data_IF_821771317292
#
_entry.id   IF_821771317292
#
_cell.length_a   1.000
_cell.length_b   1.000
_cell.length_c   1.000
_cell.angle_alpha   90.00
_cell.angle_beta   90.00
_cell.angle_gamma   90.00
#
_symmetry.space_group_name_H-M   'P 1'
#
loop_
_entity.id
_entity.type
_entity.pdbx_description
1 polymer ?
#
# COMPACT_ATOMS: atom_id res chain seq x y z
N UNK A 1 53.73 -11.55 20.68
CA UNK A 1 53.70 -13.17 21.97
C UNK A 1 53.73 -12.03 23.07
N UNK A 2 53.01 -13.06 23.78
CA UNK A 2 53.21 -14.24 24.00
C UNK A 2 50.89 -14.35 23.94
N UNK A 3 50.32 -14.57 23.36
CA UNK A 3 49.64 -16.22 23.81
C UNK A 3 48.72 -16.34 25.22
N UNK A 4 47.37 -16.69 25.05
CA UNK A 4 46.63 -17.70 25.73
C UNK A 4 45.95 -18.42 24.85
N UNK A 5 46.04 -19.44 23.92
CA UNK A 5 45.28 -20.68 23.94
C UNK A 5 44.04 -20.79 25.03
N UNK A 6 42.72 -21.02 24.79
CA UNK A 6 42.15 -21.54 25.63
C UNK A 6 40.86 -22.33 24.53
N UNK A 7 41.25 -23.91 24.06
CA UNK A 7 40.89 -25.07 22.86
C UNK A 7 39.61 -25.37 24.04
N UNK A 8 38.08 -25.01 23.90
CA UNK A 8 37.57 -25.56 24.08
C UNK A 8 36.44 -26.85 22.94
N UNK A 9 37.12 -28.39 22.52
CA UNK A 9 36.67 -29.46 22.10
C UNK A 9 35.31 -29.90 22.74
N UNK A 10 34.17 -29.53 22.13
CA UNK A 10 33.20 -30.12 22.11
C UNK A 10 32.82 -30.83 21.37
N UNK A 11 31.97 -32.36 20.95
CA UNK A 11 31.49 -32.72 19.73
C UNK A 11 30.27 -32.53 19.01
N UNK A 12 30.16 -32.90 17.98
CA UNK A 12 28.74 -32.99 17.60
C UNK A 12 27.71 -33.59 17.79
N UNK A 13 26.41 -33.33 18.25
CA UNK A 13 25.69 -33.35 18.19
C UNK A 13 25.12 -33.95 16.33
N UNK A 14 24.59 -35.11 16.27
CA UNK A 14 24.21 -35.71 15.18
C UNK A 14 22.81 -35.17 15.68
N UNK A 15 21.77 -34.43 14.52
CA UNK A 15 20.01 -34.54 14.56
C UNK A 15 20.37 -34.88 12.94
N UNK A 16 19.81 -36.07 12.66
CA UNK A 16 19.67 -36.81 11.72
C UNK A 16 17.57 -36.98 12.05
N UNK A 17 16.96 -36.25 11.00
CA UNK A 17 15.26 -36.74 11.26
C UNK A 17 15.23 -36.22 9.90
N UNK A 18 15.12 -37.09 8.59
CA UNK A 18 14.32 -36.74 7.47
C UNK A 18 12.80 -36.94 8.24
N UNK A 19 11.99 -36.00 7.92
CA UNK A 19 10.40 -35.97 7.66
C UNK A 19 9.84 -36.03 6.33
N UNK A 20 9.62 -37.03 5.55
CA UNK A 20 9.30 -37.03 4.54
C UNK A 20 7.88 -36.61 4.60
N UNK A 21 6.85 -35.29 4.34
CA UNK A 21 5.87 -34.92 4.09
C UNK A 21 5.26 -35.45 2.59
N UNK A 22 5.18 -37.34 2.50
CA UNK A 22 4.11 -37.31 1.75
C UNK A 22 2.72 -37.30 2.04
N UNK A 23 2.60 -36.14 1.20
CA UNK A 23 0.88 -35.96 1.56
C UNK A 23 0.25 -37.63 0.32
N UNK A 24 -0.37 -38.72 1.70
CA UNK A 24 -1.23 -39.27 0.85
C UNK A 24 -2.37 -38.82 0.81
N UNK A 25 -3.17 -38.60 -0.91
CA UNK A 25 -4.44 -37.98 -1.09
C UNK A 25 -5.21 -39.26 -0.64
N UNK A 26 -5.91 -38.69 0.93
CA UNK A 26 -6.68 -39.30 1.24
C UNK A 26 -7.98 -39.58 0.42
N UNK A 27 -8.02 -40.64 -0.49
CA UNK A 27 -9.43 -40.96 -1.11
C UNK A 27 -10.41 -41.17 -0.52
N UNK A 28 -11.37 -40.00 -0.08
CA UNK A 28 -12.70 -39.96 0.49
C UNK A 28 -13.51 -41.67 -0.16
N UNK A 29 -13.62 -42.36 0.51
CA UNK A 29 -15.01 -43.38 0.36
C UNK A 29 -16.18 -42.83 0.24
N UNK A 30 -17.24 -42.79 -0.90
CA UNK A 30 -17.90 -42.93 -1.75
C UNK A 30 -18.91 -43.74 -0.53
N UNK A 31 -19.25 -42.86 -0.01
CA UNK A 31 -20.63 -44.23 0.91
C UNK A 31 -22.00 -44.02 0.00
N UNK A 32 -22.13 -45.06 -0.26
CA UNK A 32 -23.57 -45.26 -1.34
C UNK A 32 -24.90 -45.33 -0.35
N UNK A 33 -25.06 -44.16 -0.13
CA UNK A 33 -26.86 -44.39 0.46
C UNK A 33 -28.03 -45.13 -1.09
N UNK A 34 -28.24 -45.72 -1.18
CA UNK A 34 -28.92 -46.53 -2.16
C UNK A 34 -30.63 -45.42 -1.73
N UNK A 35 -30.73 -45.12 -2.62
CA UNK A 35 -32.36 -44.65 -2.68
C UNK A 35 -32.79 -45.11 -3.62
N UNK A 36 -34.16 -45.96 -3.78
CA UNK A 36 -35.05 -46.63 -4.98
C UNK A 36 -36.25 -45.25 -5.16
N UNK A 37 -36.43 -45.24 -6.30
CA UNK A 37 -37.86 -44.40 -6.77
C UNK A 37 -37.48 -43.38 -6.62
N UNK A 38 -38.40 -42.29 -7.02
CA UNK A 38 -39.03 -42.04 -8.37
C UNK A 38 -38.76 -41.20 -9.65
N UNK A 39 -38.67 -41.24 -11.09
CA UNK A 39 -38.43 -40.49 -11.69
C UNK A 39 -39.08 -39.33 -11.54
N UNK A 40 -38.14 -38.20 -12.20
CA UNK A 40 -38.04 -36.90 -12.86
C UNK A 40 -36.69 -36.50 -13.21
N UNK A 41 -36.37 -36.15 -14.45
CA UNK A 41 -35.21 -36.09 -15.02
C UNK A 41 -34.64 -34.29 -14.72
N UNK A 42 -34.78 -34.28 -13.52
CA UNK A 42 -34.40 -32.60 -13.30
C UNK A 42 -32.80 -32.56 -12.95
N UNK A 43 -32.11 -32.19 -14.08
CA UNK A 43 -30.68 -32.04 -13.84
C UNK A 43 -30.94 -30.03 -13.32
N UNK A 44 -30.17 -30.43 -11.80
CA UNK A 44 -30.44 -28.96 -11.16
C UNK A 44 -28.84 -28.69 -11.76
N UNK A 45 -28.53 -28.11 -12.64
CA UNK A 45 -27.81 -27.04 -12.81
C UNK A 45 -27.34 -26.30 -11.51
N UNK A 46 -26.73 -26.61 -10.67
CA UNK A 46 -26.17 -25.24 -9.90
C UNK A 46 -25.31 -24.59 -11.00
N UNK A 47 -25.91 -23.24 -11.38
CA UNK A 47 -25.14 -22.33 -11.86
C UNK A 47 -24.16 -21.79 -10.70
N UNK A 48 -22.92 -22.54 -10.85
CA UNK A 48 -22.07 -21.54 -9.92
C UNK A 48 -21.74 -19.91 -10.70
N UNK A 49 -22.98 -19.67 -9.44
CA UNK A 49 -22.28 -17.82 -9.20
C UNK A 49 -21.31 -17.78 -9.09
N UNK A 50 -20.40 -17.57 -9.82
CA UNK A 50 -18.93 -17.14 -9.72
C UNK A 50 -19.37 -15.59 -9.40
N UNK A 51 -19.19 -15.11 -8.38
CA UNK A 51 -18.84 -13.72 -8.55
C UNK A 51 -18.44 -13.15 -9.35
N UNK A 52 -18.24 -12.54 -10.47
CA UNK A 52 -17.88 -11.46 -11.19
C UNK A 52 -16.83 -10.52 -10.17
N UNK A 53 -15.37 -10.35 -10.84
CA UNK A 53 -14.30 -10.01 -9.83
C UNK A 53 -14.08 -8.62 -10.08
N UNK A 54 -14.91 -8.30 -9.14
CA UNK A 54 -14.93 -6.59 -9.08
C UNK A 54 -13.38 -5.83 -9.46
N UNK A 55 -13.60 -5.18 -10.36
CA UNK A 55 -12.63 -4.35 -10.29
C UNK A 55 -11.92 -3.50 -9.41
N UNK A 56 -10.95 -3.73 -8.84
CA UNK A 56 -10.53 -3.00 -7.63
C UNK A 56 -10.42 -1.19 -8.34
N UNK A 57 -11.40 -0.54 -8.40
CA UNK A 57 -11.03 0.85 -8.48
C UNK A 57 -9.92 1.45 -7.68
N UNK A 58 -8.66 1.11 -8.23
CA UNK A 58 -7.52 1.99 -7.40
C UNK A 58 -7.41 3.31 -7.04
N UNK A 59 -7.42 3.74 -6.23
CA UNK A 59 -7.18 5.63 -6.10
C UNK A 59 -6.13 6.36 -7.03
N UNK A 60 -6.60 7.33 -8.00
CA UNK A 60 -5.92 7.83 -8.59
C UNK A 60 -4.62 8.31 -7.87
N UNK A 61 -3.18 7.70 -8.25
CA UNK A 61 -1.75 8.40 -7.59
C UNK A 61 -1.42 9.07 -8.44
N UNK A 62 -0.34 9.95 -8.15
CA UNK A 62 0.77 11.27 -9.30
C UNK A 62 1.77 10.30 -9.87
N UNK A 63 1.87 8.98 -9.89
CA UNK A 63 2.52 8.10 -11.01
C UNK A 63 1.39 7.91 -12.27
N UNK A 64 0.14 7.86 -11.72
CA UNK A 64 -0.70 7.80 -13.23
C UNK A 64 -0.98 6.28 -13.26
N UNK A 65 -1.41 5.84 -14.37
CA UNK A 65 -1.77 4.67 -14.74
C UNK A 65 -0.74 4.25 -15.93
N UNK A 66 0.45 3.69 -15.45
CA UNK A 66 1.59 2.94 -15.95
C UNK A 66 2.20 1.75 -15.79
N UNK A 67 2.33 0.53 -16.33
CA UNK A 67 2.83 -0.94 -16.25
C UNK A 67 3.52 -0.68 -15.16
N UNK A 68 3.49 -1.63 -13.77
CA UNK A 68 4.02 -1.58 -12.56
C UNK A 68 3.73 -0.85 -11.51
N UNK A 69 2.62 0.50 -11.73
CA UNK A 69 2.08 1.24 -10.73
C UNK A 69 1.08 0.63 -9.96
N UNK A 70 0.23 -0.56 -10.52
CA UNK A 70 -1.00 -0.40 -9.71
C UNK A 70 -0.36 -1.65 -8.72
N UNK A 71 0.94 -1.97 -8.72
CA UNK A 71 1.41 -3.31 -7.78
C UNK A 71 1.71 -2.46 -6.34
N UNK A 72 2.63 -0.45 -7.07
CA UNK A 72 2.94 0.19 -5.95
C UNK A 72 1.49 0.48 -4.56
N UNK A 73 0.62 0.82 -5.35
CA UNK A 73 -0.55 1.34 -5.16
C UNK A 73 -1.01 0.11 -3.81
N UNK A 74 -1.41 -1.25 -4.60
CA UNK A 74 -1.77 -2.10 -3.95
C UNK A 74 -0.87 -2.42 -2.38
N UNK A 75 0.54 -2.23 -2.72
CA UNK A 75 1.37 -2.59 -1.43
C UNK A 75 1.63 -1.63 -0.59
N UNK A 76 1.51 -0.69 -1.01
CA UNK A 76 1.56 0.38 -0.27
C UNK A 76 0.03 0.57 0.59
N UNK A 77 -1.24 0.30 -0.02
CA UNK A 77 -2.24 0.04 0.81
C UNK A 77 -2.30 -1.11 1.79
N UNK A 78 -1.48 -2.36 1.76
CA UNK A 78 -1.85 -3.63 2.17
C UNK A 78 -0.81 -2.78 3.10
N UNK A 79 0.39 -1.85 3.10
CA UNK A 79 1.16 -1.98 4.55
C UNK A 79 0.36 -0.67 5.04
N UNK A 80 -0.49 0.18 4.58
CA UNK A 80 -1.44 0.52 5.57
C UNK A 80 -2.28 -0.07 6.01
N UNK A 81 -2.54 -1.05 6.00
CA UNK A 81 -3.64 -1.63 6.50
C UNK A 81 -3.06 -3.11 7.68
N UNK A 82 -1.59 -3.11 7.39
CA UNK A 82 -0.95 -3.55 8.36
C UNK A 82 -0.17 -2.89 9.41
N UNK A 83 1.35 -2.60 9.07
CA UNK A 83 2.12 -2.04 9.80
C UNK A 83 2.66 -0.70 10.07
N UNK A 84 2.02 -0.17 8.95
CA UNK A 84 1.96 1.68 8.59
C UNK A 84 0.46 1.75 9.16
N UNK A 85 -0.49 0.84 9.74
CA UNK A 85 -2.05 1.77 9.71
C UNK A 85 -2.00 2.71 11.17
N UNK A 86 -0.58 2.78 11.54
CA UNK A 86 -1.20 4.46 12.50
C UNK A 86 -1.28 5.66 11.62
N UNK A 87 -0.68 5.44 10.83
CA UNK A 87 -0.98 6.53 9.64
C UNK A 87 -2.39 7.09 9.04
N UNK A 88 -2.78 6.04 8.98
CA UNK A 88 -4.55 6.16 8.58
C UNK A 88 -5.23 6.24 9.90
N UNK A 89 -4.72 6.16 11.09
CA UNK A 89 -5.31 6.11 12.25
C UNK A 89 -5.53 7.69 13.11
N UNK A 90 -4.34 8.21 12.67
CA UNK A 90 -4.10 9.74 13.48
C UNK A 90 -4.41 10.84 12.00
N UNK A 91 -5.00 11.78 13.04
CA UNK A 91 -5.41 12.74 12.24
C UNK A 91 -4.29 14.24 12.42
N UNK A 92 -3.60 14.14 11.68
CA UNK A 92 -2.32 15.24 11.68
C UNK A 92 -2.68 16.89 11.81
N UNK A 93 -1.99 17.17 12.64
CA UNK A 93 -2.23 18.67 13.13
C UNK A 93 -2.36 19.58 11.64
N UNK A 94 -1.41 19.52 10.73
CA UNK A 94 -1.81 20.62 9.60
C UNK A 94 -2.31 19.86 8.42
N UNK A 95 -3.33 18.60 8.93
CA UNK A 95 -4.58 17.95 7.63
C UNK A 95 -4.69 18.79 6.69
N UNK A 96 -5.42 20.05 7.53
CA UNK A 96 -6.24 20.80 6.31
C UNK A 96 -5.68 21.56 5.14
N UNK A 97 -4.07 21.41 5.55
CA UNK A 97 -3.30 21.98 4.22
C UNK A 97 -3.16 21.01 3.08
N UNK A 98 -3.18 19.91 3.76
CA UNK A 98 -3.02 18.42 2.59
C UNK A 98 -4.28 18.10 2.39
N UNK A 99 -5.46 18.06 3.39
CA UNK A 99 -6.46 17.03 2.98
C UNK A 99 -7.32 17.55 3.65
N UNK A 100 -8.35 18.66 3.27
CA UNK A 100 -9.45 19.05 3.88
C UNK A 100 -10.30 18.26 4.39
N UNK A 101 -11.02 17.15 3.48
CA UNK A 101 -11.75 15.89 3.83
C UNK A 101 -11.41 15.04 4.92
N UNK A 102 -9.90 14.47 5.25
CA UNK A 102 -9.76 14.08 5.87
C UNK A 102 -10.32 13.79 7.13
N UNK A 103 -10.36 14.61 7.98
CA UNK A 103 -10.95 14.23 9.18
C UNK A 103 -12.18 13.66 9.37
N UNK A 104 -13.36 13.73 8.02
CA UNK A 104 -14.49 12.98 7.93
C UNK A 104 -14.12 11.80 6.81
N UNK A 105 -12.98 11.68 6.74
CA UNK A 105 -12.78 10.36 5.51
C UNK A 105 -12.50 8.81 6.25
N UNK A 106 -13.40 7.79 5.69
CA UNK A 106 -13.28 6.84 5.72
C UNK A 106 -11.88 6.44 5.77
N UNK A 107 -11.50 4.39 6.61
CA UNK A 107 -10.39 4.28 6.82
C UNK A 107 -9.60 4.12 5.02
N UNK A 108 -10.43 3.56 3.97
CA UNK A 108 -10.00 3.12 2.77
C UNK A 108 -9.76 4.71 2.21
N UNK A 109 -10.42 5.97 2.06
CA UNK A 109 -9.69 7.49 1.69
C UNK A 109 -8.93 7.94 2.58
N UNK A 110 -8.26 7.89 3.90
CA UNK A 110 -7.36 8.22 4.53
C UNK A 110 -6.10 7.23 4.26
N UNK A 111 -6.05 5.71 3.82
CA UNK A 111 -5.02 5.42 3.51
C UNK A 111 -4.45 5.55 1.64
N UNK A 112 -5.98 5.88 0.76
CA UNK A 112 -5.33 6.66 -0.17
C UNK A 112 -5.03 7.82 -0.41
N UNK A 113 -5.41 8.51 0.83
CA UNK A 113 -4.33 9.83 0.64
C UNK A 113 -2.66 9.75 1.10
N UNK A 114 -2.67 8.62 2.41
CA UNK A 114 -1.11 8.51 2.48
C UNK A 114 -0.48 7.98 1.04
N UNK A 115 -1.22 6.85 0.28
CA UNK A 115 -0.66 6.70 -0.96
C UNK A 115 -0.38 7.59 -1.93
N UNK A 116 -1.45 8.72 -2.12
CA UNK A 116 -1.32 9.70 -2.68
C UNK A 116 -0.38 10.54 -2.03
N UNK A 117 0.39 10.73 -1.01
CA UNK A 117 1.14 12.02 -0.72
C UNK A 117 2.32 11.39 -0.87
N UNK A 118 2.77 10.14 -0.45
CA UNK A 118 4.19 9.13 -1.18
C UNK A 118 4.53 9.33 -2.68
N UNK A 119 3.01 8.70 -3.46
CA UNK A 119 3.12 8.85 -4.87
C UNK A 119 3.67 10.72 -5.41
N UNK A 120 3.19 11.14 -4.75
CA UNK A 120 3.53 12.87 -4.76
C UNK A 120 5.09 13.29 -4.15
N UNK A 121 5.26 12.56 -3.57
CA UNK A 121 6.52 12.75 -3.12
C UNK A 121 7.85 12.02 -4.03
N UNK A 122 7.04 11.07 -4.73
CA UNK A 122 8.46 10.49 -4.86
C UNK A 122 8.59 10.70 -6.17
N UNK A 123 7.56 11.49 -6.85
CA UNK A 123 7.91 12.24 -7.92
C UNK A 123 9.31 13.41 -7.60
N UNK A 124 9.39 13.63 -6.72
CA UNK A 124 10.66 15.06 -6.57
C UNK A 124 11.73 13.87 -5.80
N UNK A 125 11.51 12.91 -5.62
CA UNK A 125 12.74 11.97 -4.79
C UNK A 125 13.43 10.78 -6.05
N UNK A 126 12.26 10.59 -6.97
CA UNK A 126 12.91 9.56 -8.05
C UNK A 126 12.39 9.79 -8.96
N UNK A 127 11.58 10.70 -9.37
CA UNK A 127 10.53 10.70 -10.43
C UNK A 127 9.75 9.75 -10.85
N UNK A 128 9.50 9.23 -10.01
CA UNK A 128 8.28 7.89 -9.82
C UNK A 128 9.78 6.48 -10.76
N UNK A 129 10.98 6.63 -10.77
CA UNK A 129 11.54 5.77 -11.16
C UNK A 129 11.96 4.88 -9.87
N UNK A 130 11.55 3.38 -9.76
CA UNK A 130 11.77 2.68 -8.67
C UNK A 130 13.06 2.20 -8.70
N UNK A 131 13.94 1.92 -9.87
CA UNK A 131 15.61 1.33 -9.75
C UNK A 131 16.30 3.17 -9.88
N UNK A 132 15.75 4.17 -9.13
CA UNK A 132 16.66 5.38 -8.94
C UNK A 132 17.73 4.57 -7.63
N UNK A 133 18.90 5.09 -7.87
CA UNK A 133 20.22 5.40 -7.04
C UNK A 133 20.56 7.12 -7.00
N UNK A 134 20.23 7.61 -6.09
CA UNK A 134 20.51 9.15 -5.51
C UNK A 134 21.72 9.49 -4.73
N UNK A 135 22.36 10.47 -4.37
CA UNK A 135 23.34 11.11 -3.66
C UNK A 135 24.40 10.26 -3.53
N UNK A 136 25.01 10.06 -5.00
CA UNK A 136 26.79 9.09 -4.95
C UNK A 136 26.45 7.89 -4.40
N UNK A 137 25.12 7.02 -4.82
CA UNK A 137 24.74 5.48 -4.70
C UNK A 137 24.13 5.28 -3.26
N UNK A 138 23.79 6.14 -2.28
CA UNK A 138 23.40 6.13 -1.02
C UNK A 138 21.96 5.45 -0.92
N UNK A 139 21.01 6.21 -1.73
CA UNK A 139 19.92 6.35 -1.74
C UNK A 139 19.09 5.88 -3.11
N UNK A 140 18.05 5.06 -2.59
CA UNK A 140 17.62 3.89 -3.50
C UNK A 140 16.13 3.97 -3.72
N UNK A 141 15.49 4.12 -4.91
CA UNK A 141 14.46 3.49 -5.18
C UNK A 141 13.39 5.00 -4.96
N UNK A 142 11.64 4.40 -5.22
CA UNK A 142 10.97 5.49 -5.79
C UNK A 142 11.18 6.83 -4.31
N UNK A 143 11.02 6.61 -2.46
CA UNK A 143 11.45 7.39 -2.16
C UNK A 143 12.42 7.53 -1.57
N UNK A 144 13.83 7.18 -2.30
CA UNK A 144 15.40 7.64 -2.32
C UNK A 144 15.91 7.57 -0.37
N UNK A 145 15.73 5.56 -0.37
CA UNK A 145 15.71 5.42 1.34
C UNK A 145 17.09 5.12 1.45
N UNK A 146 17.82 5.09 2.49
CA UNK A 146 19.37 4.73 2.55
C UNK A 146 19.30 3.08 3.44
N UNK A 147 19.99 2.08 2.93
CA UNK A 147 19.99 0.82 3.73
C UNK A 147 19.83 1.20 5.01
N UNK A 148 20.76 1.92 5.58
CA UNK A 148 21.05 1.72 7.03
C UNK A 148 19.61 2.22 7.86
N UNK A 149 19.03 2.90 7.01
CA UNK A 149 17.82 3.70 7.70
C UNK A 149 16.71 2.90 7.84
N UNK A 150 16.53 1.96 6.64
CA UNK A 150 15.88 0.91 6.23
C UNK A 150 16.07 0.03 7.49
N UNK A 151 17.32 -0.78 7.50
CA UNK A 151 17.43 -1.59 9.13
C UNK A 151 17.23 -1.17 10.30
N UNK A 152 17.01 0.11 10.65
CA UNK A 152 16.96 0.78 12.02
C UNK A 152 15.81 0.95 12.74
N UNK A 153 15.09 0.99 10.60
CA UNK A 153 13.43 0.93 10.92
C UNK A 153 12.68 -0.80 11.30
N UNK A 154 13.72 -1.49 10.43
CA UNK A 154 13.07 -2.74 10.61
C UNK A 154 12.37 -3.31 9.40
N UNK A 155 12.56 -2.32 8.08
CA UNK A 155 12.23 -2.77 7.16
C UNK A 155 12.90 -4.47 6.62
N UNK A 156 11.91 -4.61 5.80
CA UNK A 156 12.24 -6.31 4.89
C UNK A 156 13.29 -6.20 3.78
N UNK A 157 13.18 -4.97 2.63
CA UNK A 157 14.37 -4.49 2.09
C UNK A 157 15.36 -3.40 2.78
N UNK A 158 16.46 -4.10 3.23
CA UNK A 158 17.69 -3.73 3.72
C UNK A 158 18.77 -3.05 2.58
N UNK A 159 18.80 -3.30 1.65
CA UNK A 159 19.84 -3.13 0.86
C UNK A 159 19.54 -2.52 -0.18
N UNK A 160 20.51 -1.61 -0.78
CA UNK A 160 19.78 -1.22 -2.47
C UNK A 160 19.57 -1.62 -3.22
N UNK A 161 19.70 -2.99 -3.72
CA UNK A 161 19.10 -3.57 -4.60
C UNK A 161 17.53 -3.75 -3.86
N UNK A 162 17.55 -4.11 -3.17
CA UNK A 162 16.07 -4.33 -2.06
C UNK A 162 15.27 -3.35 -2.45
N UNK A 163 15.73 -2.10 -1.97
CA UNK A 163 15.45 -1.26 -1.97
C UNK A 163 14.73 -0.59 -3.46
N UNK A 164 15.26 -1.07 -4.61
CA UNK A 164 15.42 -0.55 -5.89
C UNK A 164 13.48 -1.40 -6.45
N UNK A 165 13.37 -1.95 -5.67
CA UNK A 165 11.94 -3.02 -5.64
C UNK A 165 10.75 -1.74 -5.19
N UNK A 166 10.05 -1.08 -5.56
CA UNK A 166 9.22 -0.11 -6.10
C UNK A 166 7.79 -0.72 -4.52
N UNK A 167 7.67 -1.56 -4.42
CA UNK A 167 6.53 -2.52 -3.52
C UNK A 167 7.32 -2.11 -2.31
N UNK A 168 8.43 -2.96 -2.16
CA UNK A 168 9.45 -2.81 -0.70
C UNK A 168 9.61 -1.72 -0.62
N UNK A 169 10.29 -0.85 -1.27
CA UNK A 169 10.85 0.49 -0.64
C UNK A 169 9.22 1.52 -0.38
N UNK A 170 8.59 1.63 -0.74
CA UNK A 170 6.82 2.11 -0.64
C UNK A 170 6.78 1.72 1.15
N UNK A 171 6.71 0.47 0.79
CA UNK A 171 6.15 -0.54 2.16
C UNK A 171 6.91 0.07 3.47
N UNK A 172 8.78 0.39 3.39
CA UNK A 172 9.79 0.34 3.84
C UNK A 172 9.35 2.20 4.43
N UNK A 173 9.23 2.80 3.21
CA UNK A 173 8.84 4.26 3.39
C UNK A 173 7.61 5.18 4.61
N UNK A 174 6.44 3.75 4.36
CA UNK A 174 5.20 4.25 5.14
C UNK A 174 5.61 3.69 6.54
N UNK A 175 6.14 2.94 6.74
CA UNK A 175 6.58 2.58 7.96
C UNK A 175 7.41 3.76 8.73
N UNK A 176 8.18 4.10 8.15
CA UNK A 176 9.03 5.67 8.43
C UNK A 176 8.17 6.48 9.08
N UNK A 177 7.31 6.72 7.73
CA UNK A 177 6.38 7.34 7.95
C UNK A 177 5.50 7.59 9.24
N UNK A 178 4.75 6.18 9.23
CA UNK A 178 4.24 5.96 10.60
C UNK A 178 4.89 6.89 11.81
N UNK A 179 6.26 5.99 11.86
CA UNK A 179 6.74 6.19 12.74
C UNK A 179 7.28 7.79 13.50
N UNK A 180 7.54 8.84 11.92
CA UNK A 180 7.66 10.23 12.68
C UNK A 180 6.05 10.77 12.55
N UNK A 181 5.57 10.41 11.92
CA UNK A 181 4.10 11.19 11.96
C UNK A 181 3.40 10.97 13.63
N UNK A 182 3.34 9.47 13.58
CA UNK A 182 3.12 9.36 15.35
C UNK A 182 3.79 9.46 16.70
N UNK A 183 5.04 10.20 16.10
CA UNK A 183 5.80 10.67 17.17
C UNK A 183 5.61 12.25 17.04
N UNK A 184 5.60 12.83 15.98
CA UNK A 184 5.45 14.32 15.83
C UNK A 184 3.59 15.13 15.83
N UNK A 185 2.73 14.04 15.33
CA UNK A 185 1.59 14.65 15.00
C UNK A 185 1.37 15.21 14.12
N UNK A 186 2.47 15.58 13.08
CA UNK A 186 2.32 16.30 11.86
C UNK A 186 2.87 15.76 10.49
N UNK A 187 2.31 16.49 9.61
CA UNK A 187 3.07 15.46 8.23
C UNK A 187 4.79 16.51 7.95
N UNK A 188 4.41 18.09 7.93
CA UNK A 188 5.21 19.18 7.43
C UNK A 188 4.89 19.99 8.42
N UNK A 189 5.84 20.17 9.90
CA UNK A 189 6.09 21.62 10.61
C UNK A 189 7.46 21.60 10.73
N UNK A 190 8.14 23.22 10.53
CA UNK A 190 9.11 23.49 11.35
C UNK A 190 8.74 23.94 12.58
N UNK A 191 9.59 23.34 13.83
CA UNK A 191 9.59 23.87 14.98
C UNK A 191 10.68 23.62 15.70
N UNK A 192 11.64 24.50 15.60
CA UNK A 192 13.20 23.88 16.23
C UNK A 192 13.41 22.90 14.92
N UNK A 193 13.34 22.29 14.75
CA UNK A 193 13.31 21.03 13.75
C UNK A 193 12.38 20.83 12.71
N UNK A 194 12.76 19.96 11.81
CA UNK A 194 11.37 19.62 10.52
C UNK A 194 11.10 18.30 11.62
N UNK A 195 9.42 18.08 11.66
CA UNK A 195 8.73 17.61 11.99
C UNK A 195 7.87 16.50 11.29
N UNK A 196 7.47 15.24 11.76
CA UNK A 196 6.66 14.66 10.90
C UNK A 196 7.36 13.44 9.58
N UNK A 197 6.65 14.01 8.37
CA UNK A 197 7.50 13.32 7.13
C UNK A 197 8.48 14.22 6.53
N UNK A 198 8.17 15.81 6.85
CA UNK A 198 9.19 16.35 6.93
C UNK A 198 10.85 15.75 7.48
N UNK A 199 10.77 15.62 8.49
CA UNK A 199 11.81 15.04 9.25
C UNK A 199 13.03 14.45 8.50
N UNK A 200 12.51 13.46 7.69
CA UNK A 200 13.29 12.39 7.11
C UNK A 200 13.39 13.02 5.52
N UNK A 201 12.38 13.36 4.51
CA UNK A 201 12.23 13.60 3.25
C UNK A 201 12.29 14.86 2.24
N UNK A 202 13.15 15.50 2.12
CA UNK A 202 14.09 16.55 1.70
C UNK A 202 13.31 17.44 1.02
N UNK A 203 12.14 16.93 0.24
CA UNK A 203 11.39 18.08 -0.99
C UNK A 203 10.16 18.25 -0.05
N UNK A 204 9.89 17.98 1.46
CA UNK A 204 8.78 18.26 2.31
C UNK A 204 9.71 19.88 2.93
N UNK A 205 10.84 20.21 2.78
CA UNK A 205 10.97 21.29 3.05
C UNK A 205 10.90 22.48 2.20
N UNK A 206 11.24 21.73 1.02
CA UNK A 206 10.84 23.11 -0.21
C UNK A 206 9.57 23.48 -0.05
N UNK A 207 9.56 24.63 0.01
CA UNK A 207 7.69 25.47 0.28
C UNK A 207 7.62 24.91 -1.15
N UNK A 208 7.69 25.30 -2.13
CA UNK A 208 7.38 25.28 -3.69
C UNK A 208 6.90 23.89 -3.92
N UNK A 209 7.87 23.13 -3.94
CA UNK A 209 7.56 21.42 -4.11
C UNK A 209 6.32 21.12 -2.75
N UNK A 210 6.51 21.38 -1.66
CA UNK A 210 5.17 20.90 -0.96
C UNK A 210 4.16 21.56 -1.25
N UNK A 211 3.76 23.00 -1.52
CA UNK A 211 2.57 23.52 -2.68
C UNK A 211 2.44 22.73 -3.55
N UNK A 212 2.86 21.99 -4.12
CA UNK A 212 2.40 21.62 -5.22
C UNK A 212 2.29 19.82 -5.37
N UNK A 213 2.81 19.38 -4.10
CA UNK A 213 1.88 18.20 -3.45
C UNK A 213 0.78 18.63 -3.03
N UNK A 214 0.61 19.66 -2.11
CA UNK A 214 -0.79 19.69 -1.48
C UNK A 214 -1.49 20.01 -2.75
N UNK A 215 -1.22 20.96 -3.36
CA UNK A 215 -2.20 20.98 -4.44
C UNK A 215 -2.97 20.19 -5.33
N UNK A 216 -1.80 18.96 -5.68
CA UNK A 216 -2.22 17.93 -6.37
C UNK A 216 -2.85 16.94 -5.82
N UNK A 217 -3.02 16.82 -4.09
CA UNK A 217 -3.63 15.81 -3.22
C UNK A 217 -5.04 16.58 -3.09
N UNK A 218 -5.19 17.93 -3.16
CA UNK A 218 -5.88 18.35 -2.67
C UNK A 218 -7.81 18.36 -3.65
N UNK A 219 -6.94 18.13 -4.88
CA UNK A 219 -7.75 17.89 -6.30
C UNK A 219 -8.54 16.17 -6.57
N UNK A 220 -7.87 15.32 -5.47
CA UNK A 220 -7.75 13.79 -5.48
C UNK A 220 -9.35 13.61 -4.67
N UNK A 221 -10.42 12.74 -5.30
CA UNK A 221 -11.59 12.18 -4.54
C UNK A 221 -11.36 11.90 -3.07
N UNK A 222 -10.40 11.47 -2.58
CA UNK A 222 -10.36 10.98 -1.55
C UNK A 222 -9.94 12.43 -0.37
N UNK A 223 -9.21 13.81 -1.20
CA UNK A 223 -9.60 14.95 -0.42
C UNK A 223 -10.28 15.79 -0.21
N UNK A 224 -11.48 15.16 -1.03
CA UNK A 224 -12.68 16.66 -1.45
C UNK A 224 -14.19 16.17 -0.61
N UNK A 225 -14.71 16.53 0.09
CA UNK A 225 -16.08 16.25 0.53
C UNK A 225 -17.05 15.57 -0.78
N UNK A 226 -17.73 14.61 0.42
CA UNK A 226 -18.79 13.50 -0.52
C UNK A 226 -19.73 14.47 -1.03
N UNK A 227 -20.29 15.64 -0.84
CA UNK A 227 -21.13 16.43 -1.72
C UNK A 227 -20.55 17.51 -2.77
N UNK A 228 -19.09 17.35 -2.84
CA UNK A 228 -18.36 17.54 -4.00
C UNK A 228 -17.92 16.08 -5.30
N UNK A 229 -17.76 15.83 -4.55
CA UNK A 229 -17.55 14.23 -5.28
C UNK A 229 -18.94 13.45 -6.02
N UNK A 230 -20.23 13.24 -5.03
CA UNK A 230 -21.32 12.61 -5.72
C UNK A 230 -21.58 13.33 -7.33
N UNK A 231 -21.63 12.00 -8.09
CA UNK A 231 -22.48 12.46 -9.12
C UNK A 231 -23.30 12.87 -9.43
N UNK A 232 -24.07 13.83 -10.51
CA UNK A 232 -25.00 14.40 -10.41
C UNK A 232 -26.35 13.37 -10.96
N UNK A 233 -27.31 13.78 -10.33
CA UNK A 233 -28.46 12.57 -10.51
C UNK A 233 -29.12 13.19 -12.18
N UNK A 234 -29.00 11.68 -13.02
CA UNK A 234 -29.41 12.43 -14.40
C UNK A 234 -30.35 12.97 -14.54
N UNK A 235 -30.61 13.79 -15.51
CA UNK A 235 -32.22 14.65 -15.37
C UNK A 235 -33.22 13.73 -15.39
N UNK A 236 -34.53 14.07 -15.22
CA UNK A 236 -35.93 13.03 -15.05
C UNK A 236 -36.18 12.72 -16.60
N UNK A 237 -35.85 14.06 -17.62
CA UNK A 237 -36.18 13.78 -18.98
C UNK A 237 -35.63 12.82 -20.23
N UNK A 238 -34.03 12.42 -19.39
CA UNK A 238 -33.36 11.77 -20.53
C UNK A 238 -34.01 10.61 -20.85
N UNK A 239 -34.58 9.81 -19.92
CA UNK A 239 -35.63 8.53 -20.59
C UNK A 239 -36.68 8.89 -21.28
N UNK A 240 -37.51 9.97 -21.14
CA UNK A 240 -38.30 10.17 -21.88
C UNK A 240 -38.04 10.41 -23.27
N UNK A 241 -37.39 11.03 -23.78
CA UNK A 241 -36.85 11.42 -25.06
C UNK A 241 -36.03 10.38 -25.68
N UNK A 242 -35.62 9.01 -25.27
CA UNK A 242 -35.05 7.86 -25.72
C UNK A 242 -36.22 6.84 -26.51
N UNK A 243 -37.61 7.37 -26.00
CA UNK A 243 -38.60 6.63 -25.98
C UNK A 243 -38.95 7.03 -27.83
N UNK A 244 -38.71 8.27 -28.14
CA UNK A 244 -39.70 9.75 -29.11
C UNK A 244 -38.96 9.36 -30.22
N UNK A 245 -37.62 8.51 -30.09
CA UNK A 245 -36.86 8.14 -31.50
C UNK A 245 -36.99 7.02 -32.18
N UNK A 246 -37.73 6.11 -31.65
CA UNK A 246 -37.72 4.79 -32.12
C UNK A 246 -39.25 4.13 -32.59
N UNK A 247 -40.23 6.05 -33.35
CA UNK A 247 -41.47 5.62 -33.99
C UNK A 247 -40.96 5.89 -35.32
#
# INVERSE_FOLDING_TARGET
>A
MPLLLCLGLALPHTVAAEGQMSGTLATSGATTVGVSGVGASGVFAVTLIRPRARTETLPRMAWGQKPGTAIWTRAALSALQGHAAPLAQTVPQDIADWCPAYPQADAAQRRAFWVGLSSALARYESTHRAGAVGGGGLYHGLLQILPATAKGHGCHARSGAALQNGAANLSCGLRIMARTVARDGVIAVQSGRWRGVAADWGPMRDPAKRKQMQSWLKEQSYCRPLSSTRPKARPAGFLLAQSSEKG
#
